data_IF_032675495563
#
_entry.id   IF_032675495563
#
_cell.length_a   1.000
_cell.length_b   1.000
_cell.length_c   1.000
_cell.angle_alpha   90.00
_cell.angle_beta   90.00
_cell.angle_gamma   90.00
#
_symmetry.space_group_name_H-M   'P 1'
#
loop_
_entity.id
_entity.type
_entity.pdbx_description
1 polymer ?
#
# COMPACT_ATOMS: atom_id res chain seq x y z
N UNK A 1 -35.95 -38.88 35.35
CA UNK A 1 -36.16 -40.13 35.14
C UNK A 1 -36.00 -39.75 33.12
N UNK A 2 -34.79 -40.79 32.97
CA UNK A 2 -34.30 -40.44 31.44
C UNK A 2 -34.10 -38.92 30.88
N UNK A 3 -32.80 -38.78 30.23
CA UNK A 3 -32.15 -39.51 29.62
C UNK A 3 -32.45 -39.66 28.15
N UNK A 4 -31.50 -38.53 27.40
CA UNK A 4 -30.72 -39.07 25.85
C UNK A 4 -29.74 -37.83 25.49
N UNK A 5 -28.83 -37.87 25.35
CA UNK A 5 -27.85 -37.06 24.62
C UNK A 5 -28.12 -38.33 23.25
N UNK A 6 -27.48 -37.49 21.62
CA UNK A 6 -25.97 -37.80 21.42
C UNK A 6 -25.44 -36.75 20.81
N UNK A 7 -23.98 -36.46 20.94
CA UNK A 7 -22.60 -37.16 20.43
C UNK A 7 -22.34 -36.83 19.64
N UNK A 8 -20.69 -36.57 19.33
CA UNK A 8 -19.71 -35.69 18.70
C UNK A 8 -19.64 -36.91 17.95
N UNK A 9 -19.28 -36.34 16.39
CA UNK A 9 -19.09 -36.73 15.39
C UNK A 9 -18.56 -35.79 14.28
N UNK A 10 -17.10 -36.06 14.63
CA UNK A 10 -16.18 -35.34 13.83
C UNK A 10 -15.99 -36.02 12.37
N UNK A 11 -16.07 -35.52 11.36
CA UNK A 11 -16.61 -36.24 9.60
C UNK A 11 -15.77 -35.70 8.65
N UNK A 12 -14.29 -36.03 8.94
CA UNK A 12 -12.98 -36.04 8.26
C UNK A 12 -13.04 -36.51 6.60
N UNK A 13 -13.93 -36.20 5.73
CA UNK A 13 -13.99 -36.89 4.64
C UNK A 13 -14.31 -35.56 2.97
N UNK A 14 -13.66 -34.72 3.34
CA UNK A 14 -13.96 -33.58 2.76
C UNK A 14 -12.53 -33.28 1.59
N UNK A 15 -11.17 -33.93 2.25
CA UNK A 15 -10.02 -33.95 1.63
C UNK A 15 -9.61 -34.49 0.42
N UNK A 16 -10.34 -35.97 0.91
CA UNK A 16 -9.74 -36.67 -0.26
C UNK A 16 -10.38 -36.92 -1.74
N UNK A 17 -12.01 -35.37 -1.43
CA UNK A 17 -12.79 -35.99 -3.01
C UNK A 17 -11.69 -34.69 -4.12
N UNK A 18 -11.43 -33.37 -3.26
CA UNK A 18 -11.10 -32.58 -3.91
C UNK A 18 -9.29 -32.63 -4.96
N UNK A 19 -8.88 -33.40 -3.90
CA UNK A 19 -7.59 -34.05 -4.71
C UNK A 19 -7.69 -34.97 -6.06
N UNK A 20 -8.91 -35.86 -5.39
CA UNK A 20 -9.15 -37.04 -6.98
C UNK A 20 -9.37 -35.90 -8.14
N UNK A 21 -10.16 -34.98 -7.57
CA UNK A 21 -11.20 -33.63 -9.14
C UNK A 21 -9.90 -32.87 -9.37
N UNK A 22 -8.74 -32.93 -8.49
CA UNK A 22 -7.75 -31.87 -8.95
C UNK A 22 -6.35 -32.66 -9.85
N UNK A 23 -6.49 -34.44 -9.77
CA UNK A 23 -5.76 -35.08 -10.29
C UNK A 23 -6.07 -35.24 -11.55
N UNK A 24 -7.51 -35.45 -12.29
CA UNK A 24 -8.19 -35.50 -13.25
C UNK A 24 -8.08 -34.65 -13.97
N UNK A 25 -8.31 -33.42 -13.59
CA UNK A 25 -7.54 -32.16 -14.43
C UNK A 25 -6.58 -31.93 -14.76
N UNK A 26 -5.76 -32.26 -13.99
CA UNK A 26 -4.49 -31.84 -15.07
C UNK A 26 -3.76 -33.51 -15.05
N UNK A 27 -5.12 -34.56 -15.63
CA UNK A 27 -4.69 -36.11 -16.41
C UNK A 27 -5.12 -35.36 -17.59
N UNK A 28 -6.60 -35.03 -17.73
CA UNK A 28 -6.59 -34.80 -18.80
C UNK A 28 -6.18 -33.26 -19.29
N UNK A 29 -5.07 -32.34 -18.77
CA UNK A 29 -4.45 -31.22 -19.34
C UNK A 29 -3.09 -32.22 -20.12
N UNK A 30 -2.87 -33.15 -19.87
CA UNK A 30 -2.08 -34.24 -20.70
C UNK A 30 -1.88 -34.61 -21.76
N UNK A 31 -3.19 -34.71 -22.15
CA UNK A 31 -3.82 -35.77 -23.15
C UNK A 31 -3.99 -34.72 -24.39
N UNK A 32 -3.67 -33.41 -24.55
CA UNK A 32 -3.37 -32.83 -26.04
C UNK A 32 -2.06 -31.94 -26.02
N UNK A 33 -1.59 -33.43 -26.96
CA UNK A 33 -0.29 -32.93 -27.81
C UNK A 33 0.29 -34.48 -28.47
N UNK A 34 0.19 -34.49 -30.09
CA UNK A 34 -0.11 -35.53 -30.95
C UNK A 34 1.47 -36.49 -30.41
N UNK A 35 0.80 -37.62 -30.77
CA UNK A 35 2.08 -38.74 -30.83
C UNK A 35 2.96 -38.90 -32.10
N UNK A 36 3.75 -39.35 -31.68
CA UNK A 36 4.62 -40.15 -32.44
C UNK A 36 4.79 -41.63 -31.83
N UNK A 37 5.45 -42.75 -32.97
CA UNK A 37 4.84 -44.18 -33.27
C UNK A 37 5.87 -44.39 -32.10
N UNK A 38 4.94 -46.07 -32.05
CA UNK A 38 5.40 -46.88 -30.94
C UNK A 38 6.56 -47.92 -31.67
N UNK A 39 7.60 -48.36 -30.74
CA UNK A 39 8.51 -49.69 -30.61
C UNK A 39 9.40 -49.76 -29.61
N UNK A 40 9.64 -50.39 -28.58
CA UNK A 40 9.71 -51.84 -28.71
C UNK A 40 9.42 -52.50 -27.11
N UNK A 41 9.02 -53.34 -26.38
CA UNK A 41 8.76 -54.00 -25.34
C UNK A 41 9.87 -54.97 -24.97
N UNK A 42 9.85 -54.59 -23.36
CA UNK A 42 10.44 -55.66 -22.46
C UNK A 42 10.80 -55.85 -21.06
N UNK A 43 9.99 -55.55 -19.99
CA UNK A 43 10.17 -56.97 -19.28
C UNK A 43 10.88 -56.67 -17.87
N UNK A 44 9.96 -56.71 -16.61
CA UNK A 44 10.26 -57.83 -15.48
C UNK A 44 9.57 -57.33 -14.45
N UNK A 45 9.35 -58.02 -13.84
CA UNK A 45 8.41 -58.11 -12.64
C UNK A 45 9.15 -58.44 -11.24
N UNK A 46 7.81 -57.76 -10.21
CA UNK A 46 8.01 -57.85 -8.89
C UNK A 46 9.08 -57.73 -7.91
N UNK A 47 9.01 -57.03 -6.85
CA UNK A 47 9.40 -57.23 -5.33
C UNK A 47 8.62 -56.17 -4.56
N UNK A 48 7.18 -56.93 -3.81
CA UNK A 48 6.49 -56.64 -2.19
C UNK A 48 7.21 -55.52 -1.61
N UNK A 49 6.09 -54.90 -1.22
CA UNK A 49 6.18 -53.71 0.07
C UNK A 49 6.98 -54.36 1.37
N UNK A 50 7.75 -53.76 2.02
CA UNK A 50 7.69 -53.29 3.38
C UNK A 50 8.67 -52.11 3.67
N UNK A 51 8.64 -51.29 4.19
CA UNK A 51 9.16 -50.47 5.56
C UNK A 51 9.28 -48.95 5.17
N UNK A 52 9.07 -48.18 6.40
CA UNK A 52 9.04 -46.92 6.48
C UNK A 52 10.74 -46.86 6.79
N UNK A 53 11.47 -45.92 6.81
CA UNK A 53 12.23 -45.11 7.27
C UNK A 53 12.05 -43.43 6.41
N UNK A 54 12.13 -43.20 7.43
CA UNK A 54 12.63 -40.87 6.81
C UNK A 54 13.69 -40.66 6.04
N UNK A 55 13.90 -40.41 5.12
CA UNK A 55 15.25 -40.03 4.29
C UNK A 55 15.40 -38.54 4.81
N UNK A 56 16.47 -38.13 5.58
CA UNK A 56 16.84 -36.91 6.05
C UNK A 56 18.17 -36.91 4.90
N UNK A 57 18.15 -36.06 3.57
CA UNK A 57 19.02 -35.69 3.09
C UNK A 57 18.76 -35.35 1.80
N UNK A 58 18.80 -33.85 1.53
CA UNK A 58 19.15 -33.03 0.17
C UNK A 58 18.30 -33.40 -1.07
N UNK A 59 17.36 -31.49 -1.32
CA UNK A 59 16.92 -31.50 -2.58
C UNK A 59 16.99 -30.45 -2.55
N UNK A 60 17.65 -29.27 -1.63
CA UNK A 60 18.01 -27.94 -1.41
C UNK A 60 18.73 -27.32 -2.57
N UNK A 61 19.49 -28.03 -3.28
CA UNK A 61 20.49 -27.76 -4.30
C UNK A 61 19.98 -27.98 -5.50
N UNK A 62 18.63 -28.67 -6.05
CA UNK A 62 18.02 -28.91 -7.18
C UNK A 62 16.72 -28.16 -7.19
N UNK A 63 16.35 -27.56 -6.16
CA UNK A 63 15.16 -26.52 -6.37
C UNK A 63 15.77 -25.15 -6.87
N UNK A 64 16.90 -24.71 -5.90
CA UNK A 64 17.62 -23.63 -6.39
C UNK A 64 18.21 -23.85 -7.53
N UNK A 65 18.22 -24.64 -7.86
CA UNK A 65 19.09 -24.53 -9.60
C UNK A 65 17.97 -24.51 -10.45
N UNK A 66 16.70 -25.14 -10.49
CA UNK A 66 15.51 -25.03 -11.18
C UNK A 66 14.67 -23.49 -11.11
N UNK A 67 15.03 -23.10 -10.03
CA UNK A 67 14.57 -21.83 -9.70
C UNK A 67 15.77 -20.61 -10.36
N UNK A 68 16.47 -20.68 -10.32
CA UNK A 68 17.77 -20.06 -10.93
C UNK A 68 17.76 -20.17 -12.85
N UNK A 69 17.35 -21.22 -12.92
CA UNK A 69 17.15 -21.58 -14.51
C UNK A 69 15.56 -21.27 -15.12
N UNK A 70 14.79 -21.12 -14.13
CA UNK A 70 13.51 -20.46 -14.55
C UNK A 70 13.68 -18.75 -14.64
N UNK A 71 14.15 -18.51 -13.26
CA UNK A 71 14.41 -16.97 -13.84
C UNK A 71 15.41 -16.23 -14.78
N UNK A 72 16.28 -17.42 -15.15
CA UNK A 72 16.93 -16.54 -16.47
C UNK A 72 16.20 -16.85 -17.65
N UNK A 73 15.57 -17.98 -18.00
CA UNK A 73 14.47 -18.17 -18.62
C UNK A 73 13.18 -16.95 -18.63
N UNK A 74 12.69 -16.74 -17.82
CA UNK A 74 11.99 -15.36 -17.39
C UNK A 74 12.68 -14.25 -18.12
N UNK A 75 13.87 -13.74 -17.41
CA UNK A 75 14.85 -12.71 -17.93
C UNK A 75 14.77 -12.73 -19.31
N UNK A 76 15.19 -13.47 -19.83
CA UNK A 76 15.00 -13.78 -21.34
C UNK A 76 13.83 -13.58 -22.26
N UNK A 77 12.82 -13.61 -21.62
CA UNK A 77 11.71 -13.26 -22.63
C UNK A 77 11.55 -11.95 -23.05
N UNK A 78 11.52 -11.60 -24.19
CA UNK A 78 11.15 -10.28 -24.71
C UNK A 78 9.71 -9.74 -24.54
N UNK A 79 9.33 -8.50 -24.24
CA UNK A 79 7.68 -8.06 -24.07
C UNK A 79 8.64 -6.44 -24.61
N UNK A 80 7.14 -6.01 -24.78
CA UNK A 80 7.46 -4.44 -25.19
C UNK A 80 6.64 -3.64 -24.15
N UNK A 81 6.05 -4.32 -22.93
CA UNK A 81 6.09 -3.77 -21.48
C UNK A 81 6.82 -3.40 -20.66
N UNK A 82 7.24 -2.28 -20.75
CA UNK A 82 8.20 -2.33 -19.31
C UNK A 82 8.01 -3.83 -18.08
N UNK A 83 9.27 -4.08 -17.97
CA UNK A 83 8.99 -5.24 -16.38
C UNK A 83 8.70 -3.84 -15.36
N UNK A 84 8.00 -5.00 -14.29
CA UNK A 84 7.97 -4.36 -12.94
C UNK A 84 9.19 -4.40 -12.13
N UNK A 85 9.64 -3.55 -11.24
CA UNK A 85 10.97 -3.67 -10.60
C UNK A 85 10.95 -4.89 -9.56
N UNK A 86 11.97 -5.28 -9.25
CA UNK A 86 12.15 -6.53 -8.14
C UNK A 86 12.02 -5.46 -7.11
N UNK A 87 10.53 -6.36 -6.28
CA UNK A 87 10.13 -6.09 -4.99
C UNK A 87 11.40 -5.59 -4.34
N UNK A 88 12.26 -6.40 -3.81
CA UNK A 88 13.84 -5.71 -2.71
C UNK A 88 14.57 -4.33 -3.22
N UNK A 89 14.05 -3.68 -4.79
CA UNK A 89 14.85 -2.67 -4.70
C UNK A 89 13.48 -1.61 -5.35
N UNK A 90 12.14 -1.85 -5.32
CA UNK A 90 11.40 -1.05 -5.82
C UNK A 90 10.72 0.17 -4.34
N UNK A 91 10.14 1.42 -4.69
CA UNK A 91 9.38 1.50 -3.58
C UNK A 91 7.82 1.19 -3.79
N UNK A 92 7.76 0.46 -2.85
CA UNK A 92 6.44 -0.27 -3.10
C UNK A 92 4.98 0.53 -2.34
N UNK A 93 3.88 0.99 -3.16
CA UNK A 93 3.27 1.64 -2.83
C UNK A 93 1.63 0.64 -3.34
N UNK A 94 1.22 0.16 -1.72
CA UNK A 94 0.18 -0.59 -1.98
C UNK A 94 -1.47 0.59 -2.18
N UNK A 95 -1.84 -0.13 -2.82
CA UNK A 95 -3.22 0.70 -2.85
C UNK A 95 -4.87 -0.55 -2.50
N UNK A 96 -5.42 -0.10 -2.04
CA UNK A 96 -7.06 -0.56 -2.58
C UNK A 96 -7.43 -0.31 -3.27
N UNK A 97 -8.31 -1.34 -3.79
CA UNK A 97 -9.24 -1.22 -4.60
C UNK A 97 -10.34 0.44 -4.61
N UNK A 98 -10.66 0.49 -3.24
CA UNK A 98 -11.94 1.19 -3.36
C UNK A 98 -11.19 2.68 -3.25
N UNK A 99 -9.47 2.56 -3.48
CA UNK A 99 -8.65 4.17 -3.45
C UNK A 99 -8.81 4.31 -4.83
N UNK A 100 -8.30 3.38 -5.33
CA UNK A 100 -7.90 3.75 -6.49
C UNK A 100 -8.97 3.86 -8.06
N UNK A 101 -9.99 3.09 -7.27
CA UNK A 101 -11.39 2.94 -8.45
C UNK A 101 -12.43 3.76 -7.55
N UNK A 102 -13.74 4.45 -8.10
CA UNK A 102 -14.54 4.82 -7.39
C UNK A 102 -15.66 3.10 -7.38
N UNK A 103 -16.15 2.84 -6.33
CA UNK A 103 -16.65 1.74 -5.77
C UNK A 103 -17.56 1.87 -4.79
N UNK A 104 -18.03 2.88 -4.51
CA UNK A 104 -19.03 4.04 -4.11
C UNK A 104 -20.42 2.84 -4.44
N UNK A 105 -21.03 2.56 -5.50
CA UNK A 105 -22.26 1.63 -5.92
C UNK A 105 -22.06 0.28 -5.72
N UNK A 106 -21.14 -0.22 -5.90
CA UNK A 106 -20.80 -2.27 -5.22
C UNK A 106 -20.30 -1.80 -3.72
N UNK A 107 -19.60 -0.69 -2.80
CA UNK A 107 -19.61 -0.88 -1.76
C UNK A 107 -20.99 -1.13 -1.11
N UNK A 108 -22.22 -0.31 -1.41
CA UNK A 108 -23.69 -0.35 -0.85
C UNK A 108 -24.37 -1.57 -1.52
N UNK A 109 -23.66 -2.30 -2.68
CA UNK A 109 -24.36 -3.94 -3.05
C UNK A 109 -23.57 -4.66 -1.22
N UNK A 110 -22.62 -4.47 -1.64
CA UNK A 110 -22.00 -5.36 -0.82
C UNK A 110 -22.52 -5.18 1.00
N UNK A 111 -23.12 -3.98 1.28
CA UNK A 111 -23.19 -3.45 2.83
C UNK A 111 -24.42 -4.05 2.78
N UNK A 112 -25.62 -3.91 2.20
CA UNK A 112 -27.16 -4.00 1.81
C UNK A 112 -27.58 -5.34 1.52
N UNK A 113 -26.95 -5.82 0.63
CA UNK A 113 -27.17 -7.04 0.10
C UNK A 113 -26.62 -8.39 -0.11
N UNK A 114 -25.44 -8.22 0.49
CA UNK A 114 -23.97 -9.02 0.68
C UNK A 114 -23.34 -9.85 0.02
N UNK A 115 -22.36 -10.27 0.12
CA UNK A 115 -20.80 -10.66 -0.77
C UNK A 115 -21.59 -11.71 -2.19
N UNK A 116 -22.57 -12.43 -1.79
CA UNK A 116 -23.09 -12.95 -3.25
C UNK A 116 -23.58 -12.19 -4.44
N UNK A 117 -24.34 -11.77 -3.63
CA UNK A 117 -24.90 -10.17 -4.81
C UNK A 117 -24.01 -9.12 -5.41
N UNK A 118 -22.75 -9.18 -4.28
CA UNK A 118 -21.85 -8.40 -4.65
C UNK A 118 -20.92 -8.64 -5.95
N UNK A 119 -20.63 -10.07 -5.64
CA UNK A 119 -19.65 -10.79 -6.56
C UNK A 119 -20.66 -11.09 -7.74
N UNK A 120 -21.62 -11.39 -8.04
CA UNK A 120 -22.95 -11.50 -9.40
C UNK A 120 -22.54 -10.11 -10.17
N UNK A 121 -22.80 -9.14 -9.05
CA UNK A 121 -22.81 -7.47 -9.93
C UNK A 121 -21.10 -7.39 -10.13
N UNK A 122 -20.15 -7.51 -9.82
CA UNK A 122 -18.93 -7.52 -10.46
C UNK A 122 -18.87 -8.22 -11.55
N UNK A 123 -19.40 -9.37 -11.27
CA UNK A 123 -19.41 -10.39 -12.48
C UNK A 123 -19.75 -10.56 -13.95
N UNK A 124 -21.09 -9.74 -13.87
CA UNK A 124 -22.15 -8.91 -14.95
C UNK A 124 -21.36 -7.21 -15.33
N UNK A 125 -20.62 -7.03 -14.58
CA UNK A 125 -19.85 -5.78 -14.99
C UNK A 125 -18.51 -5.94 -15.46
N UNK A 126 -17.96 -7.05 -15.41
CA UNK A 126 -16.86 -7.12 -15.77
C UNK A 126 -16.29 -6.23 -17.10
N UNK A 127 -16.85 -6.55 -18.17
CA UNK A 127 -16.32 -5.28 -19.05
C UNK A 127 -16.55 -3.95 -18.79
N UNK A 128 -16.94 -3.54 -18.13
CA UNK A 128 -17.07 -2.33 -17.74
C UNK A 128 -16.30 -1.72 -17.08
N UNK A 129 -15.55 -0.59 -17.07
CA UNK A 129 -14.48 0.30 -16.48
C UNK A 129 -15.27 0.73 -15.03
N UNK A 130 -14.53 0.54 -14.11
CA UNK A 130 -14.67 1.50 -13.09
C UNK A 130 -14.19 2.50 -12.99
N UNK A 131 -14.88 3.47 -12.68
CA UNK A 131 -14.29 5.05 -12.44
C UNK A 131 -13.34 5.48 -11.48
N UNK A 132 -12.65 6.55 -11.94
CA UNK A 132 -10.91 6.49 -11.11
C UNK A 132 -11.47 7.01 -10.18
N UNK A 133 -10.31 6.75 -9.07
CA UNK A 133 -10.76 6.76 -7.85
C UNK A 133 -9.67 8.11 -7.02
N UNK A 134 -9.89 8.39 -5.79
CA UNK A 134 -8.68 9.43 -5.17
C UNK A 134 -7.40 9.27 -5.43
N UNK A 135 -7.32 7.66 -5.79
CA UNK A 135 -5.63 7.42 -5.85
C UNK A 135 -5.10 7.99 -7.36
N UNK A 136 -6.13 7.88 -8.16
CA UNK A 136 -5.79 7.37 -9.35
C UNK A 136 -5.13 8.39 -10.09
N UNK A 137 -5.00 9.80 -9.91
CA UNK A 137 -4.34 10.84 -10.04
C UNK A 137 -2.73 10.61 -9.70
N UNK A 138 -2.66 10.60 -8.51
CA UNK A 138 -1.48 9.68 -7.69
C UNK A 138 -0.85 9.10 -8.30
N UNK A 139 -1.36 7.53 -8.58
CA UNK A 139 -1.14 6.45 -9.43
C UNK A 139 -0.42 7.07 -10.64
N UNK A 140 -1.29 7.66 -11.32
CA UNK A 140 -0.29 8.18 -12.91
C UNK A 140 0.30 9.92 -12.58
N UNK A 141 0.85 9.86 -11.71
CA UNK A 141 2.11 10.43 -11.24
C UNK A 141 2.95 9.92 -11.13
N UNK A 142 2.74 8.82 -10.04
CA UNK A 142 4.09 7.53 -9.57
C UNK A 142 4.19 7.24 -11.29
N UNK A 143 3.44 7.17 -12.43
CA UNK A 143 4.05 6.35 -13.59
C UNK A 143 4.92 7.44 -14.35
N UNK A 144 4.63 8.61 -14.22
CA UNK A 144 5.43 9.94 -15.08
C UNK A 144 6.59 9.55 -14.33
N UNK A 145 6.96 9.78 -12.84
CA UNK A 145 7.90 9.31 -12.48
C UNK A 145 8.81 8.17 -12.89
N UNK A 146 8.25 7.08 -13.03
CA UNK A 146 9.06 6.18 -13.54
C UNK A 146 9.31 5.87 -14.71
N UNK A 147 8.70 6.43 -15.82
CA UNK A 147 8.51 6.89 -16.98
C UNK A 147 9.85 7.70 -17.15
N UNK A 148 10.42 8.73 -16.37
CA UNK A 148 11.44 9.64 -16.08
C UNK A 148 12.34 9.37 -15.74
N UNK A 149 12.35 8.51 -14.78
CA UNK A 149 13.85 7.38 -14.30
C UNK A 149 14.35 6.10 -15.52
N UNK A 150 13.16 5.38 -16.31
CA UNK A 150 13.34 4.96 -17.03
C UNK A 150 14.24 5.23 -18.20
N UNK A 151 13.76 6.86 -18.36
CA UNK A 151 14.61 7.38 -19.79
C UNK A 151 16.30 7.69 -19.53
N UNK A 152 16.21 8.30 -17.80
CA UNK A 152 17.93 8.46 -17.35
C UNK A 152 18.57 7.07 -16.83
N UNK A 153 18.09 6.22 -16.47
CA UNK A 153 18.00 5.12 -15.95
C UNK A 153 17.28 3.33 -16.74
N UNK A 154 17.72 3.29 -17.99
CA UNK A 154 17.16 2.29 -18.34
C UNK A 154 17.10 0.71 -17.64
N UNK A 155 18.09 0.68 -16.99
CA UNK A 155 18.51 -0.63 -16.52
C UNK A 155 17.84 -0.51 -14.70
N UNK A 156 17.43 0.54 -14.34
CA UNK A 156 17.15 1.06 -13.11
C UNK A 156 16.01 0.14 -12.87
N UNK A 157 16.40 -0.64 -11.56
CA UNK A 157 15.32 -1.18 -10.43
C UNK A 157 14.57 -0.71 -9.79
N UNK A 158 15.02 0.42 -9.41
CA UNK A 158 14.81 1.62 -8.20
C UNK A 158 13.47 2.50 -9.13
N UNK A 159 12.61 1.65 -8.75
CA UNK A 159 11.27 2.60 -9.50
C UNK A 159 10.16 2.53 -7.99
N UNK A 160 8.96 3.07 -8.39
CA UNK A 160 7.93 2.63 -7.90
C UNK A 160 7.30 1.70 -8.58
N UNK A 161 6.88 0.37 -7.65
CA UNK A 161 5.99 -0.65 -7.70
C UNK A 161 4.74 -0.12 -7.10
N UNK A 162 3.89 -0.55 -8.14
CA UNK A 162 2.48 -0.27 -7.94
C UNK A 162 1.28 -1.30 -7.33
N UNK A 163 1.08 -1.68 -6.29
CA UNK A 163 0.48 -3.33 -5.86
C UNK A 163 -1.09 -2.66 -5.64
N UNK A 164 -1.93 -3.33 -6.43
CA UNK A 164 -3.59 -3.48 -5.70
C UNK A 164 -3.55 -4.78 -4.79
N UNK A 165 -4.10 -4.00 -3.26
CA UNK A 165 -4.70 -4.63 -2.29
C UNK A 165 -5.48 -4.70 -1.73
N UNK A 166 -6.68 -6.19 -2.10
CA UNK A 166 -8.41 -5.78 -2.23
C UNK A 166 -8.31 -6.79 -1.60
N UNK A 167 -9.68 -6.60 -0.08
CA UNK A 167 -9.96 -7.69 0.34
C UNK A 167 -11.40 -8.70 -0.74
N UNK A 168 -10.96 -7.92 -1.45
CA UNK A 168 -12.40 -9.02 -2.35
C UNK A 168 -12.25 -10.08 -3.12
N UNK A 169 -13.40 -11.09 -3.02
CA UNK A 169 -13.09 -12.33 -3.53
C UNK A 169 -12.20 -12.19 -4.88
N UNK A 170 -12.06 -13.14 -5.26
CA UNK A 170 -11.03 -13.66 -6.93
C UNK A 170 -11.52 -13.39 -8.02
N UNK A 171 -13.12 -13.97 -7.75
CA UNK A 171 -14.31 -13.54 -8.76
C UNK A 171 -14.35 -11.67 -9.03
N UNK A 172 -14.17 -11.07 -8.26
CA UNK A 172 -13.80 -9.83 -8.81
C UNK A 172 -13.14 -9.10 -9.54
N UNK A 173 -12.01 -10.30 -9.55
CA UNK A 173 -10.22 -9.43 -10.04
C UNK A 173 -10.53 -8.98 -11.49
N UNK A 174 -11.71 -9.66 -12.25
CA UNK A 174 -11.23 -9.97 -13.85
C UNK A 174 -12.04 -8.19 -14.19
N UNK A 175 -12.73 -7.28 -13.28
CA UNK A 175 -13.38 -5.86 -13.72
C UNK A 175 -11.78 -5.01 -13.76
N UNK A 176 -11.17 -5.44 -12.38
CA UNK A 176 -9.95 -4.75 -11.49
C UNK A 176 -9.10 -4.90 -12.68
N UNK A 177 -8.98 -6.18 -12.96
CA UNK A 177 -8.05 -6.14 -14.32
C UNK A 177 -8.26 -5.10 -15.60
N UNK A 178 -9.47 -5.08 -15.88
CA UNK A 178 -10.09 -4.84 -17.16
C UNK A 178 -9.99 -3.27 -17.09
N UNK A 179 -10.49 -2.81 -15.75
CA UNK A 179 -10.23 -1.25 -15.82
C UNK A 179 -8.51 -0.73 -15.28
N UNK A 180 -7.86 -1.76 -14.56
CA UNK A 180 -6.84 -1.06 -14.91
C UNK A 180 -5.85 -0.95 -17.03
N UNK A 181 -6.58 -2.52 -17.38
CA UNK A 181 -5.74 -2.20 -19.22
C UNK A 181 -6.08 -0.70 -19.15
N UNK A 182 -8.13 -1.09 -19.38
CA UNK A 182 -8.33 0.25 -19.76
C UNK A 182 -7.76 1.47 -19.63
N UNK A 183 -7.25 1.59 -18.61
CA UNK A 183 -6.68 2.92 -18.02
C UNK A 183 -5.01 3.16 -18.35
N UNK A 184 -4.55 2.20 -19.15
CA UNK A 184 -3.37 1.73 -19.37
C UNK A 184 -2.17 2.04 -17.91
N UNK A 185 -2.77 1.14 -16.78
CA UNK A 185 -1.92 1.53 -15.48
C UNK A 185 -1.13 0.43 -15.44
N UNK A 186 -0.06 0.58 -15.03
CA UNK A 186 1.29 -0.10 -14.99
C UNK A 186 1.22 -0.83 -13.56
N UNK A 187 -0.09 -1.80 -13.09
CA UNK A 187 -0.35 -2.08 -12.31
C UNK A 187 0.28 -3.91 -12.14
N UNK A 188 0.91 -4.71 -12.18
CA UNK A 188 1.04 -6.34 -12.58
C UNK A 188 0.85 -6.82 -11.67
N UNK A 189 1.05 -6.27 -10.47
CA UNK A 189 1.08 -7.22 -8.86
C UNK A 189 -0.31 -6.67 -7.99
N UNK A 190 -1.19 -8.19 -8.01
CA UNK A 190 -2.51 -7.90 -7.13
C UNK A 190 -2.23 -8.86 -5.86
N UNK A 191 -3.07 -8.36 -5.06
CA UNK A 191 -3.14 -9.72 -3.79
C UNK A 191 -4.69 -8.96 -3.69
N UNK A 192 -5.58 -10.41 -3.53
CA UNK A 192 -6.53 -10.76 -3.16
C UNK A 192 -7.24 -11.23 -2.20
N UNK A 193 -7.69 -11.41 -0.86
CA UNK A 193 -7.47 -11.96 0.27
C UNK A 193 -8.97 -12.43 0.52
N UNK A 194 -10.07 -12.24 -0.35
CA UNK A 194 -11.23 -12.95 0.28
C UNK A 194 -11.92 -12.81 1.42
N UNK A 195 -11.47 -12.00 1.88
CA UNK A 195 -12.35 -11.29 3.28
C UNK A 195 -11.27 -11.28 4.23
N UNK A 196 -9.96 -11.66 4.36
CA UNK A 196 -8.85 -12.13 5.16
C UNK A 196 -8.09 -10.31 5.44
N UNK A 197 -7.42 -10.20 6.56
CA UNK A 197 -6.58 -8.62 6.48
C UNK A 197 -5.29 -9.03 5.55
N UNK A 198 -5.53 -7.59 4.95
CA UNK A 198 -4.06 -7.86 3.87
C UNK A 198 -3.18 -7.91 4.74
N UNK A 199 -2.69 -7.20 5.67
CA UNK A 199 -1.85 -6.88 6.44
C UNK A 199 -0.49 -7.57 6.94
N UNK A 200 -0.65 -8.60 6.45
CA UNK A 200 0.38 -10.15 6.56
C UNK A 200 1.28 -9.70 5.25
N UNK A 201 0.20 -9.62 4.26
CA UNK A 201 0.89 -9.19 2.95
C UNK A 201 1.35 -8.12 2.34
N UNK A 202 1.23 -7.32 3.40
CA UNK A 202 1.42 -5.81 2.69
C UNK A 202 3.21 -6.21 3.53
N UNK A 203 3.12 -6.52 4.54
CA UNK A 203 4.99 -6.60 5.08
C UNK A 203 5.88 -7.88 4.23
N UNK A 204 5.26 -8.87 3.73
CA UNK A 204 6.06 -10.05 3.08
C UNK A 204 5.76 -9.19 1.33
N UNK A 205 5.13 -7.94 0.95
CA UNK A 205 5.05 -7.17 0.08
C UNK A 205 6.65 -6.10 -0.22
N UNK A 206 7.36 -5.81 1.28
CA UNK A 206 7.99 -4.63 1.69
C UNK A 206 7.44 -3.08 1.46
N UNK A 207 6.12 -3.41 1.83
CA UNK A 207 5.00 -2.09 1.50
C UNK A 207 5.56 -0.95 1.96
N UNK A 208 6.10 0.49 1.43
CA UNK A 208 6.22 1.39 1.78
C UNK A 208 5.89 2.45 2.07
N UNK A 209 4.54 2.45 1.66
CA UNK A 209 3.00 3.01 2.08
C UNK A 209 2.23 2.25 1.65
N UNK A 210 0.90 2.26 1.97
CA UNK A 210 -0.54 1.85 2.46
C UNK A 210 -1.33 2.99 2.55
N UNK A 211 -1.97 2.52 1.20
CA UNK A 211 -3.57 3.48 0.80
C UNK A 211 -4.70 2.82 1.14
N UNK A 212 -5.26 3.26 1.57
CA UNK A 212 -6.84 2.26 1.68
C UNK A 212 -8.38 3.95 1.96
N UNK A 213 -9.19 3.13 1.95
CA UNK A 213 -10.37 3.85 2.57
C UNK A 213 -10.87 2.90 3.50
N UNK A 214 -10.26 2.53 4.06
CA UNK A 214 -10.72 1.52 5.55
C UNK A 214 -9.53 1.83 6.15
N UNK A 215 -10.31 2.59 7.22
CA UNK A 215 -9.16 2.97 8.49
C UNK A 215 -8.92 2.08 9.91
N UNK A 216 -9.89 1.27 10.13
CA UNK A 216 -9.26 0.14 10.53
C UNK A 216 -8.35 -0.89 9.98
N UNK A 217 -7.89 -1.15 8.78
CA UNK A 217 -6.86 -1.44 8.24
C UNK A 217 -5.68 -0.74 7.88
N UNK A 218 -6.08 0.69 8.03
CA UNK A 218 -4.74 1.27 8.37
C UNK A 218 -4.08 1.63 9.25
N UNK A 219 -4.57 1.76 10.98
CA UNK A 219 -4.18 1.55 12.13
C UNK A 219 -3.66 0.09 12.39
N UNK A 220 -4.21 -0.91 11.97
CA UNK A 220 -3.43 -2.65 11.92
C UNK A 220 -2.17 -2.17 10.60
N UNK A 221 -2.38 -1.70 9.84
CA UNK A 221 -0.81 -1.67 9.36
C UNK A 221 0.28 -0.55 10.32
N UNK A 222 -0.06 0.75 10.48
CA UNK A 222 0.66 1.29 11.23
C UNK A 222 1.04 0.43 12.70
N UNK A 223 0.24 -0.18 13.35
CA UNK A 223 0.50 -0.91 14.36
C UNK A 223 1.71 -2.04 13.75
N UNK A 224 1.46 -2.19 12.71
CA UNK A 224 2.84 -3.44 11.97
C UNK A 224 3.93 -2.52 11.49
N UNK A 225 4.21 -1.39 11.60
CA UNK A 225 5.50 -0.32 11.28
C UNK A 225 5.09 -0.28 10.04
N UNK A 226 4.15 -0.49 9.48
CA UNK A 226 4.21 0.21 7.81
C UNK A 226 3.08 1.28 7.41
N UNK A 227 3.76 2.01 7.21
CA UNK A 227 3.67 3.44 6.67
C UNK A 227 2.36 3.43 5.96
N UNK A 228 1.24 4.37 6.67
CA UNK A 228 -0.11 4.08 6.32
C UNK A 228 -1.19 5.09 6.15
N UNK A 229 -2.04 5.36 5.41
CA UNK A 229 -3.22 6.27 5.46
C UNK A 229 -4.30 6.26 4.90
N UNK A 230 -5.27 6.72 5.50
CA UNK A 230 -6.54 6.93 4.99
C UNK A 230 -7.14 7.60 3.99
N UNK A 231 -7.61 6.90 2.46
CA UNK A 231 -7.94 8.26 1.80
C UNK A 231 -9.22 8.97 1.42
N UNK A 232 -8.90 9.89 1.38
CA UNK A 232 -10.39 10.88 1.62
C UNK A 232 -10.27 11.20 -0.22
N UNK A 233 -11.70 11.44 -1.02
CA UNK A 233 -12.14 11.84 -1.85
C UNK A 233 -12.04 13.81 -1.55
N UNK A 234 -11.71 14.38 -2.18
CA UNK A 234 -11.85 15.84 -2.90
C UNK A 234 -13.26 16.34 -2.72
N UNK A 235 -14.05 17.56 -2.35
CA UNK A 235 -15.70 17.36 -2.41
C UNK A 235 -14.77 18.40 -3.42
N UNK A 236 -14.38 18.55 -4.28
CA UNK A 236 -14.18 19.66 -5.65
C UNK A 236 -12.98 19.09 -6.57
N UNK A 237 -13.79 18.81 -7.32
CA UNK A 237 -12.69 18.85 -8.72
C UNK A 237 -11.61 19.63 -9.06
N UNK A 238 -10.30 19.55 -8.64
CA UNK A 238 -8.98 20.30 -8.95
C UNK A 238 -8.13 19.76 -9.98
N UNK A 239 -8.03 20.74 -11.26
CA UNK A 239 -7.37 20.39 -12.27
C UNK A 239 -5.42 20.16 -11.64
N UNK A 240 -5.03 18.92 -11.59
CA UNK A 240 -3.71 18.51 -11.10
C UNK A 240 -3.00 18.78 -12.01
N UNK A 241 -1.19 18.66 -11.58
CA UNK A 241 -0.34 18.59 -12.90
C UNK A 241 0.04 17.52 -13.01
N UNK A 242 -0.07 17.02 -14.53
CA UNK A 242 0.41 15.74 -15.09
C UNK A 242 2.31 15.17 -14.75
N UNK A 243 2.83 16.52 -14.97
CA UNK A 243 4.09 16.33 -15.03
C UNK A 243 5.15 16.24 -13.79
N UNK A 244 4.31 16.55 -12.42
CA UNK A 244 5.36 16.41 -11.16
C UNK A 244 4.05 15.60 -10.23
N UNK A 245 4.77 14.85 -9.57
CA UNK A 245 4.11 14.17 -8.44
C UNK A 245 4.12 14.89 -6.75
N UNK A 246 3.23 15.49 -6.79
CA UNK A 246 3.71 16.64 -5.71
C UNK A 246 2.74 16.02 -4.56
N UNK A 247 3.72 15.65 -3.27
CA UNK A 247 3.53 14.96 -1.92
C UNK A 247 3.68 15.90 -0.62
N UNK A 248 2.42 16.21 0.09
CA UNK A 248 2.32 17.17 1.05
C UNK A 248 2.06 16.13 2.42
N UNK A 249 3.20 17.20 3.11
CA UNK A 249 3.06 16.42 4.97
C UNK A 249 2.96 17.35 5.94
N UNK A 250 2.27 16.78 7.12
CA UNK A 250 2.34 17.56 8.53
C UNK A 250 3.66 17.08 8.40
N UNK A 251 3.89 17.87 9.46
CA UNK A 251 5.29 17.39 10.43
C UNK A 251 4.75 16.65 11.67
N UNK A 252 4.24 16.79 12.67
CA UNK A 252 4.22 16.25 13.89
C UNK A 252 2.92 15.18 13.65
N UNK A 253 3.42 14.29 14.27
CA UNK A 253 2.48 12.70 14.14
C UNK A 253 2.22 12.22 12.56
N UNK A 254 3.09 12.82 11.83
CA UNK A 254 3.41 12.36 10.42
C UNK A 254 4.95 11.86 10.11
N UNK A 255 5.67 13.01 9.47
CA UNK A 255 6.99 12.86 9.60
C UNK A 255 7.67 12.89 11.08
N UNK A 256 7.28 13.69 11.90
CA UNK A 256 7.93 13.60 13.40
C UNK A 256 6.67 12.76 14.21
N UNK A 257 7.49 11.98 15.51
CA UNK A 257 6.38 11.82 16.75
C UNK A 257 5.16 12.76 17.22
N UNK A 258 4.66 12.17 17.91
CA UNK A 258 3.47 13.32 18.50
C UNK A 258 4.21 14.00 20.19
N UNK A 259 5.15 13.64 20.25
CA UNK A 259 5.78 14.78 21.65
C UNK A 259 5.55 15.76 21.94
N UNK A 260 5.27 16.47 20.66
CA UNK A 260 5.35 18.19 21.11
C UNK A 260 4.18 18.54 20.91
N UNK A 261 2.97 17.13 20.51
CA UNK A 261 1.91 17.86 20.89
C UNK A 261 1.31 16.94 22.07
N UNK A 262 2.13 16.40 22.74
CA UNK A 262 1.99 15.55 24.04
C UNK A 262 2.51 16.91 24.96
N UNK A 263 3.48 17.73 24.62
CA UNK A 263 3.75 18.64 25.58
C UNK A 263 3.24 19.98 25.65
N UNK A 264 2.60 20.60 24.75
CA UNK A 264 1.55 21.42 24.36
C UNK A 264 0.06 20.81 25.16
N UNK A 265 -0.47 19.82 24.54
CA UNK A 265 -1.87 18.92 26.17
C UNK A 265 -1.39 19.29 27.49
N UNK A 266 -0.31 18.82 27.79
CA UNK A 266 0.20 18.28 29.35
C UNK A 266 0.93 19.96 29.92
N UNK A 267 1.46 20.27 29.29
CA UNK A 267 1.90 21.69 30.06
C UNK A 267 1.29 23.41 29.18
N UNK A 268 1.14 23.25 27.90
CA UNK A 268 0.64 24.56 26.86
C UNK A 268 1.71 24.53 25.86
N UNK A 269 1.54 26.12 25.19
CA UNK A 269 2.52 26.26 24.40
C UNK A 269 3.58 27.27 24.98
N UNK A 270 3.84 28.03 25.74
CA UNK A 270 4.71 28.49 26.12
C UNK A 270 5.74 27.55 26.99
N UNK A 271 5.83 26.50 27.89
CA UNK A 271 6.26 25.14 27.66
C UNK A 271 7.07 24.19 26.86
N UNK A 272 5.62 24.42 25.55
CA UNK A 272 6.56 24.12 24.41
C UNK A 272 7.45 24.67 23.68
N UNK A 273 7.17 26.10 23.75
CA UNK A 273 8.38 27.19 23.16
C UNK A 273 9.66 26.85 23.64
N UNK A 274 9.83 26.61 25.20
CA UNK A 274 11.14 26.57 25.71
C UNK A 274 11.76 25.51 25.79
N UNK A 275 10.80 23.97 25.44
CA UNK A 275 11.05 22.99 25.03
C UNK A 275 11.88 22.58 23.55
N UNK A 276 11.36 23.66 22.49
CA UNK A 276 11.46 23.25 21.15
C UNK A 276 13.24 24.47 21.06
N UNK A 277 12.96 25.45 21.53
CA UNK A 277 14.05 26.41 22.27
C UNK A 277 15.30 25.50 23.22
N UNK A 278 15.53 25.14 24.20
CA UNK A 278 16.31 23.97 24.11
C UNK A 278 16.95 23.02 23.74
N UNK A 279 15.57 22.44 23.12
CA UNK A 279 16.21 21.10 22.39
C UNK A 279 16.36 21.37 20.77
N UNK A 280 16.86 22.26 20.26
CA UNK A 280 16.35 22.74 18.82
C UNK A 280 17.61 22.21 18.12
N UNK A 281 18.50 21.31 19.15
CA UNK A 281 19.84 20.51 18.16
C UNK A 281 19.07 19.37 18.47
N UNK A 282 18.62 18.88 19.44
CA UNK A 282 18.28 17.40 19.24
C UNK A 282 16.98 16.76 18.21
N UNK A 283 17.13 16.26 17.44
CA UNK A 283 16.19 15.82 16.37
C UNK A 283 15.05 15.04 17.18
N UNK A 284 13.58 15.54 16.58
CA UNK A 284 12.61 15.07 16.73
C UNK A 284 12.89 13.34 16.57
N UNK A 285 11.99 13.08 17.35
CA UNK A 285 11.32 11.29 17.04
C UNK A 285 11.39 11.15 15.72
N UNK A 286 11.01 10.06 15.17
CA UNK A 286 10.27 9.62 13.96
C UNK A 286 8.83 9.57 13.66
N UNK A 287 8.03 10.08 13.06
CA UNK A 287 7.00 9.62 12.53
C UNK A 287 6.59 8.51 11.63
N UNK A 288 5.28 7.97 11.59
CA UNK A 288 4.96 6.95 10.61
C UNK A 288 5.44 6.95 9.09
N UNK A 289 5.42 8.25 8.76
CA UNK A 289 5.85 8.38 7.30
C UNK A 289 7.23 8.62 7.22
N UNK A 290 8.13 9.11 7.92
CA UNK A 290 9.98 9.35 7.49
C UNK A 290 10.02 8.16 6.52
N UNK A 291 9.83 7.01 6.53
CA UNK A 291 10.17 6.06 5.65
C UNK A 291 9.67 6.18 3.90
N UNK A 292 8.81 6.26 4.26
CA UNK A 292 7.87 6.95 2.94
C UNK A 292 8.93 8.23 2.49
N UNK A 293 9.20 9.72 2.88
CA UNK A 293 10.04 10.44 2.78
C UNK A 293 11.19 10.12 2.61
N UNK A 294 12.04 8.93 3.47
CA UNK A 294 12.87 8.37 2.80
C UNK A 294 12.98 8.04 1.10
N UNK A 295 12.32 7.30 1.02
CA UNK A 295 11.73 6.53 -0.14
C UNK A 295 11.75 7.71 -1.53
N UNK A 296 10.99 8.54 -1.20
CA UNK A 296 11.25 9.81 -1.89
C UNK A 296 12.20 10.90 -2.11
N UNK A 297 13.20 11.08 -1.36
CA UNK A 297 14.24 11.40 -1.15
C UNK A 297 15.55 11.18 -2.03
N UNK A 298 15.10 9.38 -1.82
CA UNK A 298 16.21 8.46 -2.37
C UNK A 298 16.13 8.98 -4.04
N UNK A 299 14.61 8.44 -4.71
CA UNK A 299 14.51 8.61 -5.62
C UNK A 299 14.65 9.95 -6.22
N UNK A 300 14.32 11.06 -5.77
CA UNK A 300 14.83 12.40 -5.90
C UNK A 300 16.30 12.64 -6.04
N UNK A 301 17.51 12.27 -4.90
CA UNK A 301 18.54 12.17 -5.07
C UNK A 301 18.92 11.25 -6.94
N UNK A 302 18.38 10.43 -7.32
CA UNK A 302 18.91 10.00 -8.43
C UNK A 302 18.47 11.20 -9.64
N UNK A 303 17.74 11.57 -9.63
CA UNK A 303 17.26 12.91 -10.52
C UNK A 303 18.31 14.03 -10.74
N UNK A 304 18.63 14.03 -9.15
CA UNK A 304 19.70 15.53 -8.96
C UNK A 304 21.36 14.93 -9.29
N UNK A 305 21.41 13.62 -9.18
CA UNK A 305 22.86 12.95 -10.03
C UNK A 305 22.98 13.37 -11.45
N UNK A 306 21.42 13.39 -12.20
CA UNK A 306 21.84 13.89 -13.82
C UNK A 306 20.93 15.01 -13.74
N UNK A 307 21.64 16.00 -13.25
CA UNK A 307 21.44 17.39 -12.88
C UNK A 307 19.77 17.82 -13.47
N UNK A 308 19.20 17.03 -13.41
CA UNK A 308 17.73 17.21 -12.85
C UNK A 308 16.67 17.59 -11.99
N UNK A 309 17.89 18.74 -10.88
CA UNK A 309 16.82 19.34 -9.76
C UNK A 309 16.15 20.10 -10.08
N UNK A 310 16.02 21.04 -11.01
CA UNK A 310 15.01 21.93 -10.86
C UNK A 310 13.85 20.87 -11.58
N UNK A 311 14.06 20.29 -12.61
CA UNK A 311 13.21 19.43 -13.28
C UNK A 311 12.57 18.70 -12.52
N UNK A 312 13.09 18.26 -11.40
CA UNK A 312 12.61 16.78 -10.45
C UNK A 312 11.01 16.64 -10.40
N UNK A 313 10.99 15.30 -11.09
CA UNK A 313 8.88 15.05 -11.59
C UNK A 313 9.00 14.39 -9.86
N UNK A 314 9.52 14.88 -8.76
CA UNK A 314 8.86 14.40 -7.42
C UNK A 314 9.55 15.89 -6.88
N UNK A 315 8.04 16.19 -5.82
CA UNK A 315 8.04 17.14 -5.07
C UNK A 315 7.31 17.32 -4.03
N UNK A 316 7.97 17.85 -2.75
CA UNK A 316 8.01 17.61 -1.49
C UNK A 316 7.70 18.62 -0.46
N UNK A 317 6.24 18.78 0.20
CA UNK A 317 6.25 19.80 0.86
C UNK A 317 6.00 19.36 2.62
N UNK A 318 6.38 20.35 2.77
CA UNK A 318 6.01 20.44 4.40
C UNK A 318 4.97 21.27 4.65
N UNK A 319 3.94 20.90 5.25
CA UNK A 319 3.06 21.96 6.31
C UNK A 319 2.38 21.98 7.24
N UNK A 320 3.15 23.10 7.73
CA UNK A 320 2.94 22.72 9.69
C UNK A 320 2.14 23.65 10.26
N UNK A 321 1.93 23.33 11.11
CA UNK A 321 1.28 24.14 11.90
C UNK A 321 1.91 25.27 12.68
N UNK A 322 3.27 24.64 13.16
CA UNK A 322 4.54 24.95 13.57
C UNK A 322 4.83 26.44 13.69
N UNK A 323 5.01 27.43 14.39
CA UNK A 323 5.60 28.56 14.08
C UNK A 323 7.36 28.53 13.16
N UNK A 324 7.60 29.27 12.59
CA UNK A 324 8.79 29.21 11.70
C UNK A 324 9.77 29.98 12.99
N UNK A 325 9.89 30.96 13.55
CA UNK A 325 10.52 31.67 14.50
C UNK A 325 10.67 30.78 15.76
N UNK A 326 9.58 30.22 16.21
CA UNK A 326 9.88 29.88 17.89
C UNK A 326 9.86 27.99 17.62
N UNK A 327 9.67 27.57 16.58
CA UNK A 327 9.62 26.14 16.65
C UNK A 327 9.85 25.31 15.01
N UNK A 328 10.12 25.97 14.08
CA UNK A 328 10.93 25.71 12.87
C UNK A 328 12.28 25.32 12.89
N UNK A 329 13.18 25.53 13.34
CA UNK A 329 14.34 25.23 13.28
C UNK A 329 14.88 24.01 13.77
N UNK A 330 14.62 23.03 14.37
CA UNK A 330 14.30 22.11 15.13
C UNK A 330 14.28 21.25 13.87
N UNK A 331 12.61 21.43 13.42
CA UNK A 331 12.03 20.71 12.31
C UNK A 331 13.21 20.87 11.18
N UNK A 332 13.78 21.68 10.88
CA UNK A 332 14.51 21.72 9.63
C UNK A 332 16.36 21.37 9.56
N UNK A 333 16.76 21.53 10.97
CA UNK A 333 17.70 20.84 11.80
C UNK A 333 17.73 18.89 11.24
N UNK A 334 16.10 18.57 11.90
CA UNK A 334 15.86 17.23 12.39
C UNK A 334 16.09 16.87 10.82
N UNK A 335 14.90 17.17 9.91
CA UNK A 335 15.08 16.89 8.39
C UNK A 335 16.78 16.49 7.95
N UNK A 336 17.34 17.87 8.13
CA UNK A 336 18.79 18.03 7.69
C UNK A 336 19.86 16.94 8.46
N UNK A 337 19.22 16.11 9.66
CA UNK A 337 20.58 14.94 10.43
C UNK A 337 20.03 13.82 9.63
N UNK A 338 18.72 14.08 9.37
CA UNK A 338 18.35 12.37 8.46
C UNK A 338 18.71 11.95 6.78
N UNK A 339 19.33 13.38 6.22
CA UNK A 339 19.76 13.67 4.99
C UNK A 339 18.32 13.80 3.80
N UNK A 340 17.14 14.19 4.81
CA UNK A 340 16.53 14.42 3.78
C UNK A 340 16.02 15.77 3.54
N UNK A 341 15.73 16.13 2.45
CA UNK A 341 15.53 17.75 1.73
C UNK A 341 13.77 17.60 1.18
N UNK A 342 13.62 18.62 1.78
CA UNK A 342 11.76 18.97 1.32
C UNK A 342 11.97 20.26 0.75
N UNK A 343 11.52 20.32 -0.64
CA UNK A 343 11.25 21.84 -1.34
C UNK A 343 11.06 22.33 -1.04
N UNK A 344 9.94 22.48 -0.42
CA UNK A 344 9.24 23.47 0.20
C UNK A 344 8.35 23.39 1.22
N UNK A 345 8.47 24.20 2.41
CA UNK A 345 8.59 24.50 3.71
C UNK A 345 7.61 25.74 4.45
N UNK A 346 6.48 25.23 4.67
CA UNK A 346 5.07 25.76 5.02
C UNK A 346 5.19 26.00 6.59
N UNK A 347 5.47 26.64 7.45
CA UNK A 347 5.47 27.24 8.57
C UNK A 347 3.98 28.22 8.87
N UNK A 348 3.05 28.06 9.56
CA UNK A 348 1.49 28.63 9.55
C UNK A 348 1.48 28.97 10.85
N UNK A 349 2.13 28.78 11.85
CA UNK A 349 2.00 29.14 13.04
C UNK A 349 0.43 29.08 13.64
N UNK A 350 -0.23 28.32 13.30
CA UNK A 350 -1.43 27.96 13.76
C UNK A 350 -2.80 28.69 12.51
N UNK A 351 -2.10 28.99 11.49
CA UNK A 351 -3.09 29.53 10.33
C UNK A 351 -3.49 28.05 9.28
N UNK A 352 -5.08 28.31 8.95
CA UNK A 352 -5.83 27.14 8.13
C UNK A 352 -4.50 27.08 7.16
N UNK A 353 -4.34 25.36 6.95
CA UNK A 353 -3.31 24.96 5.88
C UNK A 353 -4.43 25.13 4.51
N UNK A 354 -5.86 24.95 4.51
CA UNK A 354 -6.44 24.84 3.42
C UNK A 354 -5.99 25.78 2.32
N UNK A 355 -5.85 27.15 2.55
CA UNK A 355 -5.85 28.00 1.14
C UNK A 355 -4.59 27.71 0.95
N UNK A 356 -3.10 27.21 1.11
CA UNK A 356 -1.75 27.13 0.92
C UNK A 356 -1.70 25.57 0.15
N UNK A 357 -2.77 24.84 0.28
CA UNK A 357 -3.20 23.37 0.11
C UNK A 357 -3.98 23.19 -1.53
N UNK A 358 -4.21 24.35 -1.26
CA UNK A 358 -5.04 24.85 -3.06
C UNK A 358 -4.64 25.49 -3.83
N UNK A 359 -3.16 26.22 -3.54
CA UNK A 359 -2.19 26.81 -4.53
C UNK A 359 -1.73 25.54 -4.38
N UNK A 360 -0.78 24.46 -3.80
CA UNK A 360 0.19 23.76 -4.19
C UNK A 360 -0.39 22.95 -4.66
N UNK A 361 -1.62 22.39 -4.90
CA UNK A 361 -2.02 21.40 -5.39
C UNK A 361 -1.53 19.68 -5.55
N UNK A 362 -1.30 19.25 -4.06
CA UNK A 362 -0.71 18.12 -3.79
C UNK A 362 -1.49 17.26 -4.73
N UNK A 363 -1.08 15.78 -4.91
CA UNK A 363 -1.42 14.69 -5.32
C UNK A 363 -2.32 13.88 -4.31
N UNK A 364 -1.20 13.90 -3.55
CA UNK A 364 -1.95 13.15 -1.70
C UNK A 364 -1.12 14.47 -0.72
N UNK A 365 -2.12 15.11 0.57
CA UNK A 365 -1.89 15.69 1.61
C UNK A 365 -2.09 14.37 2.44
N UNK A 366 -0.86 14.48 3.67
CA UNK A 366 -0.94 13.70 4.64
C UNK A 366 -0.97 14.54 6.05
N UNK A 367 -1.99 14.30 6.99
CA UNK A 367 -2.15 15.02 8.23
C UNK A 367 -2.80 13.87 9.26
N UNK A 368 -2.47 13.72 10.63
CA UNK A 368 -2.95 12.97 11.67
C UNK A 368 -4.44 13.76 12.43
N UNK A 369 -4.89 14.60 11.75
CA UNK A 369 -5.85 15.55 12.26
C UNK A 369 -7.05 15.65 11.45
N UNK A 370 -8.38 14.37 11.76
CA UNK A 370 -9.04 14.42 10.80
C UNK A 370 -9.99 16.08 10.28
N UNK A 371 -9.63 17.10 11.44
CA UNK A 371 -9.99 18.86 10.76
C UNK A 371 -9.04 19.93 9.72
N UNK A 372 -8.19 18.68 9.80
CA UNK A 372 -7.38 19.52 8.70
C UNK A 372 -7.49 18.40 7.34
N UNK A 373 -7.55 17.27 7.33
CA UNK A 373 -8.37 16.66 6.49
C UNK A 373 -9.65 17.04 6.01
N UNK A 374 -10.41 17.41 6.60
CA UNK A 374 -11.86 17.80 6.16
C UNK A 374 -11.80 19.29 5.26
N UNK A 375 -10.59 20.39 6.27
CA UNK A 375 -10.64 21.69 5.73
C UNK A 375 -9.97 21.41 4.13
N UNK A 376 -8.85 20.56 4.15
CA UNK A 376 -8.54 20.33 2.56
C UNK A 376 -8.90 19.93 1.93
N UNK A 377 -10.70 18.63 2.01
CA UNK A 377 -11.38 18.19 1.08
C UNK A 377 -12.13 19.41 0.86
N UNK A 378 -12.66 20.48 1.50
CA UNK A 378 -13.58 21.71 0.87
C UNK A 378 -12.74 22.38 -0.19
N UNK A 379 -11.23 22.51 -0.23
CA UNK A 379 -10.11 23.30 -0.72
C UNK A 379 -10.02 22.40 -2.03
N UNK A 380 -10.78 21.39 -2.19
CA UNK A 380 -9.99 20.52 -3.62
C UNK A 380 -9.21 19.61 -3.38
N UNK A 381 -8.54 19.64 -2.27
CA UNK A 381 -7.28 18.62 -2.10
C UNK A 381 -7.53 17.58 -1.93
N UNK A 382 -6.90 15.81 -2.48
CA UNK A 382 -7.06 15.12 -2.17
C UNK A 382 -6.28 14.96 -0.59
N UNK A 383 -6.89 14.02 0.58
CA UNK A 383 -6.10 14.17 2.12
C UNK A 383 -6.29 12.70 1.93
N UNK A 384 -5.37 12.38 2.96
CA UNK A 384 -4.63 10.86 3.88
C UNK A 384 -4.75 11.72 5.06
N UNK A 385 -5.75 10.72 6.02
CA UNK A 385 -5.64 10.53 7.86
C UNK A 385 -4.53 9.94 7.75
N UNK A 386 -3.85 10.22 8.87
CA UNK A 386 -2.42 8.90 9.55
C UNK A 386 -3.30 9.02 10.87
N UNK A 387 -3.86 7.77 11.33
CA UNK A 387 -4.29 7.75 12.66
C UNK A 387 -3.45 7.63 13.68
N UNK A 388 -2.16 8.40 13.97
CA UNK A 388 -1.18 8.03 14.87
C UNK A 388 -0.87 9.72 15.89
N UNK A 389 -0.50 8.98 17.31
CA UNK A 389 -0.21 10.08 18.06
C UNK A 389 -1.20 10.42 19.41
N UNK A 390 -0.93 11.09 20.10
CA UNK A 390 -2.21 11.31 20.89
C UNK A 390 -2.90 12.50 20.22
N UNK A 391 -3.02 12.76 19.21
CA UNK A 391 -4.32 13.47 18.63
C UNK A 391 -5.37 12.26 18.48
N UNK A 392 -5.51 11.55 17.94
CA UNK A 392 -6.37 10.45 18.05
C UNK A 392 -7.35 9.87 19.16
N UNK A 393 -7.16 10.64 20.46
CA UNK A 393 -7.84 10.86 21.67
C UNK A 393 -8.90 11.61 21.71
N UNK A 394 -8.73 12.68 21.18
CA UNK A 394 -9.15 14.15 20.91
C UNK A 394 -9.85 14.31 19.23
N UNK A 395 -11.03 15.20 19.76
CA UNK A 395 -11.71 15.23 18.55
C UNK A 395 -12.25 17.11 18.77
N UNK A 396 -11.97 18.04 18.08
CA UNK A 396 -11.75 19.29 18.37
C UNK A 396 -11.22 20.26 19.83
N UNK A 397 -10.56 19.39 20.54
CA UNK A 397 -9.76 19.96 21.46
C UNK A 397 -10.40 19.13 22.74
N UNK A 398 -11.39 18.05 22.13
CA UNK A 398 -12.23 17.48 23.58
C UNK A 398 -11.87 16.18 23.84
N UNK A 399 -11.36 15.27 24.43
CA UNK A 399 -11.08 13.92 24.58
C UNK A 399 -12.62 13.43 24.52
N UNK A 400 -11.78 12.36 23.25
CA UNK A 400 -13.58 11.42 23.07
C UNK A 400 -13.50 10.61 24.29
N UNK A 401 -14.30 10.19 24.70
CA UNK A 401 -14.95 9.36 25.81
C UNK A 401 -15.06 7.93 25.20
N UNK A 402 -13.93 7.01 25.56
CA UNK A 402 -14.13 5.73 25.08
C UNK A 402 -15.25 5.27 25.69
N UNK A 403 -16.06 4.71 25.02
CA UNK A 403 -17.06 3.30 26.31
C UNK A 403 -15.85 2.03 26.91
N UNK A 404 -16.35 2.16 27.96
CA UNK A 404 -15.45 1.19 28.88
C UNK A 404 -15.35 -0.40 28.03
N UNK A 405 -14.07 -0.65 27.87
CA UNK A 405 -14.45 -2.37 27.38
C UNK A 405 -15.03 -2.88 28.24
N UNK A 406 -16.05 -3.39 27.67
CA UNK A 406 -16.56 -4.96 28.27
C UNK A 406 -15.48 -6.11 28.71
N UNK A 407 -15.59 -6.27 29.41
CA UNK A 407 -14.27 -7.45 30.03
C UNK A 407 -15.16 -8.81 29.91
#
# INVERSE_FOLDING_TARGET
>A
MSDMRPDSGSDDSGEEKDWAAAKAFFDNLKTNKPRPNAEEVHSASNIIMSDMRPDSGSDDSGEEKDWAAAKAFFDNLKTNKPRPPKPRFAVTIAVSSRTLFDMVAERKIYEEEGLEKYVAHQVEHESEPLAPGAAFPFVKALMNVNSRLRELYPDSEELFDIVLMTNNHAQVGVRLINSINHYDLTIERFCMTGGKSPIGYLKAYMTNLYLSKDSEKVIEAIDQGIAAATMFTADKQTQLIDTQLRVAFDGDAVLFSDESEIIVKKHGLDTFFEHEQEFENKPLAQGPLKCFLEALGKLQRKFYAKNERVNCPIRTYLVTARSAASSGARVLKTLRTWGLEIDEALFLAGAPKGPLLQKIRPHIYFDDQMFHIEGAKEMGTVSAHVPYGIGQKYHKGTLINQPAKKE
#
